data_IF_206889169664
#
_entry.id   IF_206889169664
#
_cell.length_a   1.000
_cell.length_b   1.000
_cell.length_c   1.000
_cell.angle_alpha   90.00
_cell.angle_beta   90.00
_cell.angle_gamma   90.00
#
_symmetry.space_group_name_H-M   'P 1'
#
loop_
_entity.id
_entity.type
_entity.pdbx_description
1 polymer ?
#
# COMPACT_ATOMS: atom_id res chain seq x y z
N UNK A 1 -19.47 2.85 13.33
CA UNK A 1 -18.88 2.15 12.22
C UNK A 1 -19.10 1.73 11.10
N UNK A 2 -18.99 2.20 10.28
CA UNK A 2 -19.69 1.57 8.74
C UNK A 2 -19.31 0.38 8.26
N UNK A 3 -19.78 0.17 6.81
CA UNK A 3 -19.45 -1.63 6.46
C UNK A 3 -18.64 -2.06 6.01
N UNK A 4 -17.21 -0.85 6.24
CA UNK A 4 -15.56 -1.51 5.99
C UNK A 4 -15.04 -1.94 7.28
N UNK A 5 -15.64 -1.26 8.81
CA UNK A 5 -15.41 -0.80 9.86
C UNK A 5 -14.49 0.00 10.05
N UNK A 6 -14.86 1.07 9.73
CA UNK A 6 -14.25 2.68 10.27
C UNK A 6 -15.31 3.06 11.40
N UNK A 7 -14.36 3.57 12.27
CA UNK A 7 -14.80 4.39 13.44
C UNK A 7 -15.01 5.62 13.16
N UNK A 8 -16.56 6.53 13.06
CA UNK A 8 -16.80 7.91 12.91
C UNK A 8 -17.19 8.53 14.06
N UNK A 9 -17.22 9.53 14.04
CA UNK A 9 -17.69 10.74 15.30
C UNK A 9 -18.24 11.86 14.49
N UNK A 10 -19.15 12.27 14.26
CA UNK A 10 -19.25 13.59 13.44
C UNK A 10 -19.16 14.74 14.69
N UNK A 11 -18.92 16.13 14.61
CA UNK A 11 -18.72 17.40 15.08
C UNK A 11 -19.67 18.20 14.20
N UNK A 12 -20.66 18.61 14.11
CA UNK A 12 -21.55 19.54 13.79
C UNK A 12 -20.93 20.67 14.08
N UNK A 13 -20.80 21.48 12.78
CA UNK A 13 -20.42 23.04 12.58
C UNK A 13 -21.55 24.03 12.79
N UNK A 14 -21.38 25.15 12.56
CA UNK A 14 -22.43 26.15 12.45
C UNK A 14 -22.81 25.84 10.95
N UNK A 15 -22.36 25.35 10.02
CA UNK A 15 -23.15 24.79 9.06
C UNK A 15 -22.22 23.61 8.57
N UNK A 16 -22.96 22.43 8.08
CA UNK A 16 -22.52 21.33 7.40
C UNK A 16 -21.16 21.68 6.70
N UNK A 17 -21.03 22.65 5.97
CA UNK A 17 -19.62 22.92 5.20
C UNK A 17 -18.98 23.95 5.41
N UNK A 18 -17.81 24.15 5.22
CA UNK A 18 -16.73 23.04 4.78
C UNK A 18 -16.60 22.17 5.92
N UNK A 19 -16.81 20.65 4.82
CA UNK A 19 -16.56 19.56 6.06
C UNK A 19 -15.38 19.20 6.14
N UNK A 20 -14.85 19.04 7.00
CA UNK A 20 -13.36 18.01 7.47
C UNK A 20 -13.09 16.89 8.02
N UNK A 21 -12.80 15.88 7.38
CA UNK A 21 -12.32 14.78 7.66
C UNK A 21 -11.10 14.51 8.26
N UNK A 22 -10.91 13.98 9.62
CA UNK A 22 -9.58 14.61 10.79
C UNK A 22 -9.49 12.61 11.08
N UNK A 23 -8.19 12.06 9.95
CA UNK A 23 -8.26 10.70 10.04
C UNK A 23 -7.05 10.05 10.62
N UNK A 24 -7.10 8.94 11.66
CA UNK A 24 -5.92 7.57 11.69
C UNK A 24 -6.01 6.96 11.76
N UNK A 25 -5.36 5.83 11.11
CA UNK A 25 -5.91 4.17 11.40
C UNK A 25 -5.26 4.05 12.56
N UNK A 26 -6.41 2.59 12.76
CA UNK A 26 -6.40 1.51 13.58
C UNK A 26 -5.51 0.05 13.56
N UNK A 27 -5.47 -0.17 12.09
CA UNK A 27 -4.60 -1.19 12.07
C UNK A 27 -2.97 -1.05 11.95
N UNK A 28 -2.05 -2.13 12.19
CA UNK A 28 -0.78 -2.06 12.43
C UNK A 28 -0.05 -3.41 11.49
N UNK A 29 1.15 -3.38 11.16
CA UNK A 29 2.34 -4.32 10.18
C UNK A 29 1.94 -5.34 11.01
N UNK A 30 2.17 -5.66 12.25
CA UNK A 30 2.13 -6.35 13.20
C UNK A 30 1.49 -7.38 12.92
N UNK A 31 1.64 -8.88 13.23
CA UNK A 31 0.84 -10.21 13.29
C UNK A 31 0.13 -10.76 14.78
N UNK A 32 -0.84 -10.80 14.53
CA UNK A 32 -1.80 -10.84 15.73
C UNK A 32 -1.59 -11.60 16.83
N UNK A 33 -0.43 -12.34 17.16
CA UNK A 33 0.55 -12.56 18.14
C UNK A 33 1.39 -12.11 18.92
N UNK A 34 1.57 -10.57 17.85
CA UNK A 34 2.78 -10.16 18.48
C UNK A 34 2.01 -9.25 20.01
N UNK A 35 3.26 -9.16 20.86
CA UNK A 35 3.28 -8.43 22.39
C UNK A 35 2.86 -7.35 21.71
N UNK A 36 1.69 -6.65 22.23
CA UNK A 36 1.15 -4.89 22.18
C UNK A 36 1.53 -4.38 23.22
N UNK A 37 2.46 -5.08 25.00
CA UNK A 37 2.48 -4.53 25.99
C UNK A 37 3.41 -3.43 25.67
N UNK A 38 3.24 -1.88 26.16
CA UNK A 38 3.73 -0.80 26.27
C UNK A 38 4.33 -0.81 27.68
N UNK A 39 5.58 -0.09 27.34
CA UNK A 39 6.64 -0.01 27.87
C UNK A 39 7.46 1.50 28.02
N UNK A 40 7.15 2.29 29.34
CA UNK A 40 7.55 3.43 29.40
C UNK A 40 9.16 3.40 29.83
N UNK A 41 10.17 4.29 29.87
CA UNK A 41 11.28 4.56 29.42
C UNK A 41 11.81 6.04 29.49
N UNK A 42 11.86 6.56 30.91
CA UNK A 42 11.83 8.27 30.97
C UNK A 42 10.71 8.81 30.49
N UNK A 43 10.88 9.60 29.16
CA UNK A 43 9.55 10.02 28.46
C UNK A 43 9.05 9.49 27.01
N UNK A 44 9.76 7.99 27.02
CA UNK A 44 9.04 7.61 26.00
C UNK A 44 8.20 5.93 26.17
N UNK A 45 7.52 6.22 25.75
CA UNK A 45 6.46 4.76 25.02
C UNK A 45 7.09 4.05 24.19
N UNK A 46 7.38 2.73 24.29
CA UNK A 46 7.86 1.84 23.44
C UNK A 46 6.91 0.31 23.57
N UNK A 47 6.63 0.11 22.34
CA UNK A 47 5.87 -0.62 21.66
C UNK A 47 5.35 -0.78 20.18
N UNK A 48 4.57 -1.88 20.24
CA UNK A 48 4.33 -1.97 18.50
C UNK A 48 3.13 -1.17 18.20
N UNK A 49 3.51 -0.39 16.55
CA UNK A 49 1.83 0.43 16.26
C UNK A 49 2.00 1.47 17.39
N UNK A 50 2.84 1.90 18.14
CA UNK A 50 2.53 2.88 19.27
C UNK A 50 2.77 4.20 18.73
N UNK A 51 4.29 4.31 17.63
CA UNK A 51 4.08 5.28 17.00
C UNK A 51 3.71 5.57 15.40
N UNK A 52 2.77 4.17 15.03
CA UNK A 52 2.60 4.30 13.45
C UNK A 52 1.28 2.99 13.62
N UNK A 53 -0.16 3.68 14.18
CA UNK A 53 -0.71 4.84 14.83
C UNK A 53 -1.47 5.18 15.58
N UNK A 54 -0.84 4.73 16.69
CA UNK A 54 -1.91 4.52 17.92
C UNK A 54 -1.28 6.18 18.69
N UNK A 55 -0.13 6.85 18.13
CA UNK A 55 -0.10 8.35 18.27
C UNK A 55 -1.17 8.96 17.43
N UNK A 56 -1.10 8.77 16.23
CA UNK A 56 -2.70 9.54 15.75
C UNK A 56 -3.63 9.71 16.10
N UNK A 57 -4.10 8.34 16.30
CA UNK A 57 -5.50 8.55 17.51
C UNK A 57 -5.37 9.01 18.50
N UNK A 58 -4.61 9.01 19.20
CA UNK A 58 -3.79 10.21 20.55
C UNK A 58 -4.70 11.63 20.35
N UNK A 59 -3.75 11.90 19.03
CA UNK A 59 -3.85 13.41 18.50
C UNK A 59 -5.42 13.75 18.42
N UNK A 60 -6.15 12.72 17.80
CA UNK A 60 -7.44 13.27 17.22
C UNK A 60 -8.05 12.72 18.34
N UNK A 61 -8.32 12.49 19.36
CA UNK A 61 -8.21 12.00 20.92
C UNK A 61 -8.27 13.19 21.50
N UNK A 62 -6.91 14.05 21.28
CA UNK A 62 -6.55 15.16 22.32
C UNK A 62 -7.40 16.59 21.71
N UNK A 63 -7.49 16.29 19.89
CA UNK A 63 -7.81 17.30 19.11
C UNK A 63 -8.96 17.57 19.76
N UNK A 64 -10.43 16.27 19.77
CA UNK A 64 -11.53 16.65 20.21
C UNK A 64 -11.80 17.10 21.89
N UNK A 65 -10.98 16.73 22.62
CA UNK A 65 -11.16 16.89 23.88
C UNK A 65 -10.43 18.66 23.73
N UNK A 66 -9.35 19.22 23.27
CA UNK A 66 -9.48 20.98 23.54
C UNK A 66 -10.42 21.33 22.83
N UNK A 67 -11.31 21.17 21.61
CA UNK A 67 -12.21 21.56 21.45
C UNK A 67 -13.49 21.52 22.05
N UNK A 68 -14.01 20.46 23.01
CA UNK A 68 -15.08 20.84 24.22
C UNK A 68 -14.47 21.39 25.39
N UNK A 69 -13.79 21.41 25.75
CA UNK A 69 -12.90 22.40 26.81
C UNK A 69 -12.76 23.56 26.68
N UNK A 70 -12.52 24.12 25.39
CA UNK A 70 -12.33 25.32 24.65
C UNK A 70 -13.43 25.74 24.65
N UNK A 71 -15.20 25.02 24.58
CA UNK A 71 -15.89 25.33 23.62
C UNK A 71 -16.47 26.14 22.61
N UNK A 72 -15.22 25.52 21.70
CA UNK A 72 -14.96 25.80 19.97
C UNK A 72 -16.20 25.45 19.23
N UNK A 73 -17.16 26.27 18.73
CA UNK A 73 -18.13 25.91 17.62
C UNK A 73 -17.30 26.15 16.14
N UNK A 74 -17.00 25.34 15.31
CA UNK A 74 -16.69 25.45 14.27
C UNK A 74 -17.33 26.06 13.07
N UNK A 75 -17.09 26.65 11.91
CA UNK A 75 -17.63 26.99 10.92
C UNK A 75 -17.72 25.83 10.17
N UNK A 76 -17.71 25.14 10.37
CA UNK A 76 -17.95 23.51 8.91
C UNK A 76 -18.23 22.59 10.59
N UNK A 77 -18.97 21.57 9.65
CA UNK A 77 -18.67 20.44 10.25
C UNK A 77 -17.01 19.28 10.35
N UNK A 78 -16.71 18.77 11.23
CA UNK A 78 -15.68 18.12 11.60
C UNK A 78 -16.46 16.39 11.76
N UNK A 79 -15.51 15.77 10.80
CA UNK A 79 -15.86 14.18 11.01
C UNK A 79 -14.55 13.38 11.57
N UNK A 80 -14.34 13.02 12.79
CA UNK A 80 -13.20 12.01 13.14
C UNK A 80 -13.38 10.94 12.84
N UNK A 81 -12.06 10.45 12.28
CA UNK A 81 -12.58 8.96 11.78
C UNK A 81 -11.10 8.22 12.09
N UNK A 82 -11.41 6.70 12.88
CA UNK A 82 -10.47 5.43 13.26
C UNK A 82 -10.41 4.83 11.71
N UNK A 83 -9.95 4.62 10.85
CA UNK A 83 -9.90 4.43 9.78
C UNK A 83 -9.06 2.87 9.67
N UNK A 84 -9.36 1.80 8.73
CA UNK A 84 -8.83 0.56 8.66
C UNK A 84 -7.93 0.47 7.18
N UNK A 85 -7.47 -0.72 7.15
CA UNK A 85 -6.64 -1.02 6.46
C UNK A 85 -5.77 -0.27 5.84
N UNK A 86 -4.87 0.85 6.48
CA UNK A 86 -3.98 1.87 5.83
C UNK A 86 -3.03 1.11 5.66
N UNK A 87 -2.58 -0.52 6.12
CA UNK A 87 -1.01 -0.89 6.38
C UNK A 87 -1.30 -2.45 5.31
N UNK A 88 0.27 -2.07 4.67
CA UNK A 88 0.28 -3.75 4.02
C UNK A 88 -0.38 -3.99 2.51
N UNK A 89 -1.09 -4.65 2.83
CA UNK A 89 -2.15 -5.20 1.82
C UNK A 89 -4.05 -4.73 2.16
N UNK A 90 -3.95 -3.80 3.05
CA UNK A 90 -4.88 -3.14 3.22
C UNK A 90 -5.61 -2.86 2.12
N UNK A 91 -4.84 -1.95 0.96
CA UNK A 91 -5.09 -1.10 -0.14
C UNK A 91 -6.31 0.34 0.39
N UNK A 92 -5.69 0.61 1.42
CA UNK A 92 -6.77 2.09 2.03
C UNK A 92 -7.71 1.82 1.60
N UNK A 93 -8.54 0.25 2.25
CA UNK A 93 -10.07 0.03 2.39
C UNK A 93 -10.92 0.79 2.96
N UNK A 94 -10.32 1.60 4.10
CA UNK A 94 -11.25 2.57 4.84
C UNK A 94 -11.28 3.73 4.31
N UNK A 95 -10.11 3.87 3.51
CA UNK A 95 -10.13 5.83 3.32
C UNK A 95 -10.76 5.53 2.04
N UNK A 96 -10.85 4.74 1.12
CA UNK A 96 -11.37 4.57 -0.19
C UNK A 96 -12.85 4.10 0.16
N UNK A 97 -13.41 3.65 1.15
CA UNK A 97 -14.99 3.95 1.76
C UNK A 97 -15.48 5.09 2.06
N UNK A 98 -14.63 5.92 2.99
CA UNK A 98 -15.04 6.96 2.62
C UNK A 98 -15.75 7.99 1.89
N UNK A 99 -14.57 7.77 0.46
CA UNK A 99 -14.57 8.88 -0.70
C UNK A 99 -15.71 8.27 -1.56
N UNK A 100 -16.17 7.00 -1.67
CA UNK A 100 -16.87 6.09 -2.30
C UNK A 100 -18.64 5.99 -1.95
N UNK A 101 -18.43 5.96 -0.56
CA UNK A 101 -19.83 5.56 -0.23
C UNK A 101 -19.80 6.47 0.78
N UNK A 102 -19.20 5.81 2.32
CA UNK A 102 -19.55 6.44 3.98
C UNK A 102 -19.96 8.23 4.18
N UNK A 103 -19.24 8.72 3.34
CA UNK A 103 -19.42 10.18 3.41
C UNK A 103 -19.17 10.70 1.46
N UNK A 104 -19.30 10.16 0.76
CA UNK A 104 -19.22 10.06 -0.39
C UNK A 104 -19.97 11.65 -0.93
N UNK A 105 -19.25 12.92 -1.82
CA UNK A 105 -19.78 13.84 -2.03
C UNK A 105 -19.98 15.14 -0.67
N UNK A 106 -18.84 14.53 0.42
CA UNK A 106 -19.93 15.10 1.77
C UNK A 106 -17.94 16.11 2.57
N UNK A 107 -17.13 14.98 1.69
CA UNK A 107 -15.61 15.45 2.08
C UNK A 107 -15.22 17.09 1.28
N UNK A 108 -14.87 18.10 1.99
CA UNK A 108 -14.42 19.15 1.21
C UNK A 108 -12.64 19.68 1.45
N UNK A 109 -12.54 18.88 3.09
CA UNK A 109 -10.93 18.47 3.46
C UNK A 109 -10.95 17.42 3.87
N UNK A 110 -9.97 16.62 3.28
CA UNK A 110 -9.08 15.25 4.73
C UNK A 110 -7.68 15.46 4.66
N UNK A 111 -7.36 15.28 6.40
CA UNK A 111 -6.42 15.45 7.23
C UNK A 111 -6.04 13.78 7.53
N UNK A 112 -4.97 13.30 7.06
CA UNK A 112 -4.49 11.61 7.99
C UNK A 112 -3.45 12.67 8.64
N UNK A 113 -3.20 11.89 9.95
CA UNK A 113 -2.70 12.23 10.89
C UNK A 113 -1.90 10.78 11.30
N UNK A 114 -0.67 10.88 10.91
CA UNK A 114 0.52 9.78 10.82
C UNK A 114 1.66 10.19 10.76
N UNK A 115 2.79 8.54 11.35
CA UNK A 115 3.78 9.34 11.83
C UNK A 115 4.48 9.83 12.92
N UNK A 116 5.38 10.34 13.20
CA UNK A 116 5.90 10.61 14.23
C UNK A 116 6.76 12.34 13.80
N UNK A 117 6.97 12.45 12.58
CA UNK A 117 7.13 14.14 12.38
C UNK A 117 5.91 15.56 12.87
N UNK A 118 6.58 16.80 13.03
CA UNK A 118 5.81 17.30 12.91
C UNK A 118 5.16 17.91 11.13
N UNK A 119 6.23 17.61 10.15
CA UNK A 119 5.85 17.72 8.61
C UNK A 119 4.51 17.76 8.19
N UNK A 120 4.20 18.00 7.56
CA UNK A 120 2.73 17.67 6.23
C UNK A 120 3.25 17.43 5.03
N UNK A 121 2.61 16.85 4.47
CA UNK A 121 2.80 16.10 3.31
C UNK A 121 0.82 16.47 2.15
N UNK A 122 1.69 16.92 1.18
CA UNK A 122 -0.03 17.92 0.37
C UNK A 122 0.52 16.82 -0.86
N UNK A 123 1.07 15.98 -1.15
CA UNK A 123 1.31 15.79 -2.36
C UNK A 123 1.16 14.19 -2.79
N UNK A 124 0.50 13.34 -2.80
CA UNK A 124 0.41 12.09 -2.69
C UNK A 124 1.23 11.28 -3.39
N UNK A 125 1.71 9.95 -3.23
CA UNK A 125 2.56 9.93 -4.64
C UNK A 125 1.56 8.40 -4.75
N UNK A 126 1.12 8.06 -6.11
CA UNK A 126 0.69 7.02 -6.56
C UNK A 126 1.59 5.98 -6.38
N UNK A 127 0.53 4.46 -6.54
CA UNK A 127 1.58 3.35 -6.63
C UNK A 127 0.63 2.44 -7.56
N UNK A 128 1.33 1.54 -8.20
CA UNK A 128 0.76 0.13 -8.57
C UNK A 128 1.69 -0.93 -7.95
N UNK A 129 1.07 -2.14 -7.48
CA UNK A 129 1.64 -3.15 -6.89
C UNK A 129 1.09 -4.54 -7.65
N UNK A 130 2.06 -5.20 -7.69
CA UNK A 130 1.89 -6.68 -8.84
C UNK A 130 2.72 -7.77 -8.21
N UNK A 131 1.43 -8.97 -8.53
CA UNK A 131 2.58 -10.20 -7.75
C UNK A 131 2.45 -10.82 -9.71
N UNK A 132 3.65 -10.82 -9.86
CA UNK A 132 3.67 -11.41 -11.50
C UNK A 132 3.95 -12.62 -11.31
N UNK A 133 3.29 -13.49 -12.21
CA UNK A 133 3.50 -15.11 -11.70
C UNK A 133 2.91 -15.51 -13.52
N UNK A 134 4.63 -16.53 -13.40
CA UNK A 134 4.79 -17.26 -14.26
C UNK A 134 4.23 -18.98 -13.82
N UNK A 135 3.55 -19.69 -15.06
CA UNK A 135 3.33 -20.83 -15.09
C UNK A 135 3.74 -21.97 -16.21
N UNK A 136 3.85 -23.10 -15.67
CA UNK A 136 4.56 -24.13 -16.42
C UNK A 136 4.12 -25.57 -16.54
N UNK A 137 4.52 -26.13 -17.36
CA UNK A 137 4.17 -27.71 -17.01
C UNK A 137 5.25 -28.71 -16.04
N UNK A 138 6.14 -28.13 -15.92
CA UNK A 138 6.83 -28.61 -14.39
C UNK A 138 7.93 -29.37 -15.50
N UNK A 139 8.50 -30.59 -14.61
CA UNK A 139 9.28 -31.88 -15.16
C UNK A 139 10.24 -32.17 -14.10
N UNK A 140 11.25 -33.10 -14.31
CA UNK A 140 12.35 -33.45 -14.02
C UNK A 140 13.16 -33.24 -14.85
N UNK A 141 14.51 -31.76 -14.45
CA UNK A 141 15.27 -31.22 -15.15
C UNK A 141 16.13 -32.42 -16.14
N UNK A 142 16.75 -32.90 -15.85
CA UNK A 142 16.98 -33.92 -16.70
C UNK A 142 15.75 -34.31 -17.98
N UNK A 143 15.40 -34.88 -17.45
CA UNK A 143 14.35 -36.02 -18.18
C UNK A 143 13.41 -35.26 -19.04
N UNK A 144 12.60 -33.44 -18.64
CA UNK A 144 12.14 -33.18 -19.42
C UNK A 144 12.92 -32.26 -19.57
N UNK A 145 13.97 -32.14 -20.00
CA UNK A 145 14.98 -30.66 -20.45
C UNK A 145 14.20 -30.35 -21.89
N UNK A 146 14.46 -29.72 -22.45
CA UNK A 146 13.44 -28.86 -23.23
C UNK A 146 12.02 -28.31 -22.95
N UNK A 147 11.42 -27.89 -22.24
CA UNK A 147 10.11 -27.51 -21.46
C UNK A 147 10.53 -26.22 -20.70
N UNK A 148 9.66 -25.37 -21.36
CA UNK A 148 9.22 -23.72 -20.96
C UNK A 148 9.19 -23.95 -18.93
N UNK A 149 10.39 -22.91 -18.86
CA UNK A 149 11.00 -22.88 -17.30
C UNK A 149 10.04 -21.45 -16.71
N UNK A 150 8.93 -21.38 -15.93
CA UNK A 150 8.93 -20.33 -14.79
C UNK A 150 10.21 -19.38 -14.70
N UNK A 151 10.90 -20.20 -13.53
CA UNK A 151 11.94 -19.49 -13.28
C UNK A 151 12.65 -18.67 -14.15
N UNK A 152 12.86 -19.07 -15.51
CA UNK A 152 13.89 -18.63 -16.68
C UNK A 152 12.91 -17.39 -17.16
N UNK A 153 11.57 -17.30 -17.39
CA UNK A 153 10.76 -16.80 -17.77
C UNK A 153 10.92 -15.62 -16.55
N UNK A 154 10.78 -15.78 -15.12
CA UNK A 154 10.97 -14.52 -14.50
C UNK A 154 11.82 -14.06 -14.17
N UNK A 155 13.29 -14.80 -14.45
CA UNK A 155 14.45 -13.78 -14.89
C UNK A 155 15.11 -13.19 -15.78
N UNK A 156 14.26 -13.38 -16.99
CA UNK A 156 14.00 -12.47 -18.04
C UNK A 156 13.65 -11.37 -18.00
N UNK A 157 12.07 -11.16 -17.25
CA UNK A 157 11.34 -10.27 -16.66
C UNK A 157 12.10 -9.24 -15.33
N UNK A 158 12.82 -10.08 -14.58
CA UNK A 158 13.25 -9.06 -13.50
C UNK A 158 15.07 -8.21 -14.23
N UNK A 159 15.67 -9.00 -14.94
CA UNK A 159 16.56 -7.86 -15.84
C UNK A 159 15.68 -7.31 -16.46
N UNK A 160 14.86 -7.14 -17.38
CA UNK A 160 14.49 -6.41 -18.25
C UNK A 160 13.47 -4.73 -17.54
N UNK A 161 13.01 -5.18 -16.08
CA UNK A 161 12.64 -4.29 -15.43
C UNK A 161 14.15 -3.69 -14.97
N UNK A 162 15.00 -4.27 -14.20
CA UNK A 162 16.13 -3.79 -13.47
C UNK A 162 16.57 -2.67 -14.44
N UNK A 163 16.74 -2.81 -16.00
CA UNK A 163 17.16 -1.90 -16.84
C UNK A 163 16.00 -0.44 -16.97
N UNK A 164 15.16 -0.85 -16.53
CA UNK A 164 13.91 0.62 -16.79
C UNK A 164 14.93 1.92 -16.44
N UNK A 165 14.91 3.04 -17.62
CA UNK A 165 15.10 4.00 -17.17
C UNK A 165 13.62 4.89 -17.11
N UNK A 166 13.89 5.72 -15.93
CA UNK A 166 12.53 6.35 -15.07
C UNK A 166 12.87 8.03 -14.89
N UNK A 167 12.33 8.69 -15.17
CA UNK A 167 12.36 10.18 -14.63
C UNK A 167 12.79 10.22 -13.06
N UNK A 168 13.92 11.63 -12.88
CA UNK A 168 14.18 11.84 -11.70
C UNK A 168 13.40 12.82 -11.10
N UNK A 169 12.83 13.67 -11.78
CA UNK A 169 11.77 15.08 -11.33
C UNK A 169 10.62 14.37 -13.12
N UNK A 170 9.53 14.33 -12.74
CA UNK A 170 8.62 13.84 -11.51
C UNK A 170 9.55 12.87 -10.42
N UNK A 171 9.50 12.41 -9.23
CA UNK A 171 9.70 11.24 -9.08
C UNK A 171 9.39 9.91 -9.13
N UNK A 172 9.92 9.23 -9.98
CA UNK A 172 9.01 7.89 -10.72
C UNK A 172 10.38 6.85 -9.84
N UNK A 173 9.95 5.83 -9.13
CA UNK A 173 10.73 4.51 -8.84
C UNK A 173 9.46 3.23 -9.14
N UNK A 174 10.89 1.81 -9.03
CA UNK A 174 10.07 0.47 -9.75
C UNK A 174 11.04 0.35 -8.62
N UNK A 175 10.59 -0.96 -8.16
CA UNK A 175 11.49 -2.26 -7.22
C UNK A 175 10.68 -3.86 -7.65
N UNK A 176 11.39 -4.65 -7.70
CA UNK A 176 11.53 -6.10 -7.50
C UNK A 176 11.76 -6.61 -5.98
N UNK A 177 10.81 -6.72 -4.86
CA UNK A 177 11.08 -6.83 -3.77
C UNK A 177 10.97 -7.74 -2.95
N UNK A 178 10.09 -8.61 -3.94
CA UNK A 178 10.46 -10.28 -3.53
C UNK A 178 10.23 -11.47 -4.76
N UNK A 179 11.00 -12.52 -4.50
CA UNK A 179 10.82 -13.08 -5.76
C UNK A 179 10.65 -14.62 -4.95
N UNK A 180 10.02 -15.48 -5.62
CA UNK A 180 9.72 -17.38 -4.64
C UNK A 180 9.68 -17.96 -6.31
N UNK A 181 9.72 -19.50 -6.16
CA UNK A 181 9.02 -20.86 -6.88
C UNK A 181 10.26 -22.13 -6.70
N UNK A 182 9.81 -22.91 -7.31
CA UNK A 182 10.36 -24.04 -7.21
C UNK A 182 10.02 -25.08 -6.25
N UNK A 183 10.80 -26.12 -6.37
CA UNK A 183 10.19 -27.37 -5.13
C UNK A 183 12.23 -27.47 -5.03
N UNK A 184 13.06 -28.00 -6.04
CA UNK A 184 14.19 -28.74 -6.41
C UNK A 184 15.01 -27.99 -6.80
N UNK A 185 16.06 -28.05 -6.80
CA UNK A 185 17.29 -28.17 -7.73
C UNK A 185 17.21 -28.80 -9.51
N UNK A 186 16.52 -30.06 -8.80
CA UNK A 186 16.49 -31.12 -10.00
C UNK A 186 15.15 -30.88 -10.61
N UNK A 187 14.16 -29.65 -10.41
CA UNK A 187 12.97 -29.75 -10.96
C UNK A 187 12.60 -28.77 -11.75
N UNK A 188 12.16 -29.10 -13.29
CA UNK A 188 11.54 -27.81 -13.86
C UNK A 188 10.73 -27.53 -12.92
N UNK A 189 10.40 -25.64 -12.83
CA UNK A 189 9.33 -25.82 -11.75
C UNK A 189 7.98 -25.36 -12.57
N UNK A 190 6.71 -25.49 -11.54
CA UNK A 190 5.42 -25.71 -11.91
C UNK A 190 4.66 -23.53 -12.17
N UNK A 191 5.87 -23.04 -11.29
CA UNK A 191 5.30 -21.84 -11.02
C UNK A 191 6.19 -20.97 -10.36
N UNK A 192 6.64 -19.78 -11.22
CA UNK A 192 7.79 -18.49 -10.32
C UNK A 192 6.99 -17.40 -9.98
N UNK A 193 7.42 -16.38 -9.07
CA UNK A 193 6.50 -15.27 -8.99
C UNK A 193 7.53 -14.05 -8.44
N UNK A 194 7.16 -12.74 -8.84
CA UNK A 194 7.96 -11.43 -8.30
C UNK A 194 6.98 -10.73 -7.78
N UNK A 195 6.92 -10.06 -6.72
CA UNK A 195 6.52 -9.06 -6.00
C UNK A 195 7.15 -7.42 -6.55
N UNK A 196 5.96 -6.83 -7.06
CA UNK A 196 6.69 -5.66 -7.69
C UNK A 196 6.00 -4.53 -7.42
N UNK A 197 6.96 -3.66 -7.24
CA UNK A 197 6.21 -2.05 -6.34
C UNK A 197 6.50 -0.97 -7.48
N UNK A 198 5.62 -0.36 -8.13
CA UNK A 198 6.17 1.12 -8.84
C UNK A 198 5.50 2.48 -8.31
N UNK A 199 6.27 3.37 -8.12
CA UNK A 199 5.37 4.58 -7.02
C UNK A 199 6.18 6.12 -8.17
N UNK A 200 4.82 6.72 -8.70
CA UNK A 200 5.14 8.21 -8.89
C UNK A 200 4.02 9.58 -8.32
N UNK A 201 4.60 10.45 -8.16
CA UNK A 201 3.66 11.79 -7.67
C UNK A 201 3.16 12.13 -9.30
N UNK A 202 3.45 11.93 -10.19
CA UNK A 202 2.89 11.97 -11.21
C UNK A 202 2.23 11.12 -12.30
N UNK A 203 1.00 11.03 -12.31
CA UNK A 203 0.17 9.89 -12.41
C UNK A 203 0.85 9.29 -14.14
N UNK A 204 1.21 10.32 -15.13
CA UNK A 204 1.49 9.74 -16.80
C UNK A 204 3.06 9.09 -16.66
N UNK A 205 3.67 9.37 -15.57
CA UNK A 205 5.02 9.20 -15.57
C UNK A 205 4.73 7.63 -14.84
N UNK A 206 3.68 7.33 -13.85
CA UNK A 206 3.24 6.23 -13.53
C UNK A 206 3.03 5.13 -14.27
N UNK A 207 1.91 5.71 -15.33
CA UNK A 207 1.46 5.02 -15.90
C UNK A 207 2.10 4.53 -17.20
N UNK A 208 3.28 5.42 -17.66
CA UNK A 208 4.34 4.58 -18.51
C UNK A 208 5.23 3.86 -17.45
N UNK A 209 5.47 3.92 -16.53
CA UNK A 209 6.11 3.02 -16.02
C UNK A 209 5.62 1.35 -15.57
N UNK A 210 4.38 1.77 -15.68
CA UNK A 210 3.52 0.50 -15.88
C UNK A 210 3.26 -0.33 -16.79
N UNK A 211 3.33 0.76 -18.21
CA UNK A 211 3.08 -0.07 -19.15
C UNK A 211 4.42 -0.52 -20.06
N UNK A 212 5.94 -0.36 -19.35
CA UNK A 212 7.20 -1.02 -19.70
C UNK A 212 7.28 -2.27 -18.78
N UNK A 213 6.63 -2.09 -17.58
CA UNK A 213 6.81 -3.29 -16.40
C UNK A 213 5.67 -4.71 -17.54
N UNK A 214 4.07 -4.15 -17.96
CA UNK A 214 3.45 -5.26 -18.68
C UNK A 214 3.93 -5.47 -19.74
N UNK A 215 4.79 -4.86 -20.29
CA UNK A 215 5.47 -5.33 -21.77
C UNK A 215 6.76 -6.41 -21.48
N UNK A 216 7.49 -6.07 -20.56
CA UNK A 216 8.66 -6.87 -20.00
C UNK A 216 7.86 -7.83 -19.80
N UNK A 217 7.25 -7.96 -18.94
CA UNK A 217 6.70 -9.19 -18.37
C UNK A 217 5.64 -10.32 -19.04
N UNK A 218 5.29 -9.78 -20.44
CA UNK A 218 4.71 -10.25 -21.49
C UNK A 218 5.76 -10.59 -22.24
N UNK A 219 6.55 -10.01 -22.81
CA UNK A 219 8.36 -10.29 -23.81
C UNK A 219 9.05 -11.53 -22.93
N UNK A 220 8.97 -11.29 -22.08
CA UNK A 220 10.06 -12.94 -21.01
C UNK A 220 9.31 -13.97 -20.96
N UNK A 221 7.60 -13.95 -21.08
CA UNK A 221 7.12 -15.01 -21.33
C UNK A 221 7.18 -15.58 -22.73
N UNK A 222 6.95 -15.18 -23.60
CA UNK A 222 7.22 -15.13 -25.13
C UNK A 222 8.04 -15.23 -25.46
N UNK A 223 9.70 -14.67 -25.08
CA UNK A 223 10.71 -15.29 -25.46
C UNK A 223 10.78 -16.67 -25.01
N UNK A 224 10.40 -17.39 -23.31
CA UNK A 224 10.62 -18.49 -22.64
C UNK A 224 10.12 -19.46 -23.56
N UNK A 225 9.23 -18.90 -24.10
CA UNK A 225 8.42 -19.94 -25.05
C UNK A 225 8.95 -20.35 -26.49
N UNK A 226 9.34 -19.29 -27.03
CA UNK A 226 10.14 -19.18 -28.38
C UNK A 226 11.50 -20.15 -28.35
N UNK A 227 11.93 -20.00 -27.58
CA UNK A 227 13.12 -20.80 -26.64
C UNK A 227 12.74 -22.35 -26.91
N UNK A 228 11.88 -22.53 -26.56
CA UNK A 228 11.26 -24.11 -26.03
C UNK A 228 10.20 -24.55 -27.67
N UNK A 229 10.27 -23.79 -28.32
CA UNK A 229 8.53 -23.93 -29.88
C UNK A 229 7.56 -24.41 -28.68
N UNK A 230 7.31 -23.32 -28.23
CA UNK A 230 6.20 -23.70 -27.20
C UNK A 230 4.83 -22.64 -27.24
#
# INVERSE_FOLDING_TARGET
IDAVGNVLGERPGRAPRPHLVFAAHLDTVFPPETSVKVTKDGSWLKGPGIGDDCRGLAVLIGVIRALNEAKVVTEGSITFVANVGEEGLGDLRGTKALFSDTLKGRIDRFVSVDGTGLGMTNVGVGSFRYRLVYKGPGGHSYGAFGRVNPIHALGRAIAAISEFQVAKEPKTTFNVGRIGGGTSVNSIPFEAWAEVDMRSADKASLDAVHAKFLAAADEAAAAENRRWNN
#
